data_IF_234332957651
#
_entry.id   IF_234332957651
#
_cell.length_a   1.000
_cell.length_b   1.000
_cell.length_c   1.000
_cell.angle_alpha   90.00
_cell.angle_beta   90.00
_cell.angle_gamma   90.00
#
_symmetry.space_group_name_H-M   'P 1'
#
loop_
_entity.id
_entity.type
_entity.pdbx_description
1 polymer ?
#
# COMPACT_ATOMS: atom_id res chain seq x y z
N UNK A 1 -0.66 2.47 -16.13
CA UNK A 1 0.83 1.71 -16.14
C UNK A 1 -0.06 0.39 -15.12
N UNK A 2 0.28 -0.99 -15.69
CA UNK A 2 0.22 -2.47 -15.10
C UNK A 2 0.72 -2.21 -13.75
N UNK A 3 -0.25 -2.68 -13.00
CA UNK A 3 -0.13 -3.01 -11.08
C UNK A 3 0.76 -4.01 -11.05
N UNK A 4 1.65 -3.76 -10.05
CA UNK A 4 2.40 -4.49 -9.38
C UNK A 4 1.97 -5.03 -7.79
N UNK A 5 2.38 -6.47 -7.58
CA UNK A 5 1.71 -7.00 -6.50
C UNK A 5 3.13 -7.67 -5.99
N UNK A 6 3.50 -7.23 -4.23
CA UNK A 6 4.19 -8.02 -3.91
C UNK A 6 3.97 -8.25 -2.14
N UNK A 7 4.23 -9.05 -1.91
CA UNK A 7 4.00 -9.38 -0.66
C UNK A 7 3.68 -9.22 0.46
N UNK A 8 4.25 -7.86 0.37
CA UNK A 8 4.12 -6.17 1.36
C UNK A 8 3.21 -5.73 0.86
N UNK A 9 2.24 -5.29 -0.09
CA UNK A 9 1.94 -4.68 -0.94
C UNK A 9 1.36 -4.29 -2.25
N UNK A 10 0.61 -3.69 -2.75
CA UNK A 10 0.32 -3.52 -4.31
C UNK A 10 0.72 -2.12 -4.91
N UNK A 11 1.04 -2.02 -5.65
CA UNK A 11 1.94 -0.59 -6.12
C UNK A 11 1.31 -0.24 -7.25
N UNK A 12 0.49 1.04 -7.76
CA UNK A 12 -0.46 1.38 -9.50
C UNK A 12 -0.17 2.77 -9.60
N UNK A 13 0.30 2.90 -10.64
CA UNK A 13 0.05 4.16 -11.02
C UNK A 13 -1.11 5.09 -12.11
N UNK A 14 -1.32 5.80 -11.70
CA UNK A 14 -2.55 6.78 -12.81
C UNK A 14 -1.90 8.23 -12.73
N UNK A 15 -2.32 9.06 -14.42
CA UNK A 15 -2.07 10.22 -14.45
C UNK A 15 -3.36 10.43 -14.52
N UNK A 16 -3.13 11.65 -14.08
CA UNK A 16 -3.83 12.86 -13.11
C UNK A 16 -4.65 13.88 -15.04
N UNK A 17 -5.41 14.42 -15.41
CA UNK A 17 -5.75 15.67 -15.99
C UNK A 17 -4.64 16.46 -16.52
N UNK A 18 -3.80 16.82 -15.40
CA UNK A 18 -2.47 17.80 -15.58
C UNK A 18 -1.52 16.97 -16.19
N UNK A 19 -1.66 15.72 -16.43
CA UNK A 19 -0.21 14.86 -16.64
C UNK A 19 0.77 14.66 -15.44
N UNK A 20 -0.08 14.87 -14.51
CA UNK A 20 1.28 14.24 -13.13
C UNK A 20 1.50 13.12 -12.47
N UNK A 21 2.12 12.24 -12.46
CA UNK A 21 2.08 11.13 -12.51
C UNK A 21 2.51 10.72 -10.70
N UNK A 22 0.60 10.03 -10.32
CA UNK A 22 0.95 9.34 -9.14
C UNK A 22 1.06 8.51 -9.24
N UNK A 23 1.82 7.45 -8.03
CA UNK A 23 2.14 6.32 -7.56
C UNK A 23 1.24 6.00 -6.23
N UNK A 24 0.30 5.34 -5.98
CA UNK A 24 -0.23 4.49 -5.48
C UNK A 24 0.23 3.28 -4.48
N UNK A 25 0.15 3.60 -3.48
CA UNK A 25 0.40 2.10 -2.87
C UNK A 25 -0.53 1.55 -1.59
N UNK A 26 -0.64 0.38 -1.93
CA UNK A 26 -1.80 -0.32 -0.79
C UNK A 26 -1.44 -1.18 0.02
N UNK A 27 -0.78 -1.62 1.21
CA UNK A 27 -0.44 -2.16 2.26
C UNK A 27 -1.12 -3.55 1.90
N UNK A 28 -0.65 -4.61 2.08
CA UNK A 28 -0.75 -6.15 2.61
C UNK A 28 -1.54 -6.01 4.04
N UNK A 29 -2.16 -6.31 4.40
CA UNK A 29 -3.19 -6.25 5.42
C UNK A 29 -2.15 -7.22 6.74
N UNK A 30 -1.88 -8.65 5.52
CA UNK A 30 -0.77 -9.45 6.66
C UNK A 30 0.77 -8.42 6.94
N UNK A 31 1.41 -8.06 6.25
CA UNK A 31 2.14 -7.37 5.98
C UNK A 31 2.39 -6.32 7.16
N UNK A 32 1.34 -4.96 6.99
CA UNK A 32 0.68 -4.22 8.16
C UNK A 32 0.56 -4.34 9.50
N UNK A 33 -0.04 -5.69 9.59
CA UNK A 33 -0.37 -6.32 10.81
C UNK A 33 1.10 -6.51 11.56
N UNK A 34 2.05 -7.29 11.09
CA UNK A 34 3.48 -7.73 11.18
C UNK A 34 4.39 -6.36 11.53
N UNK A 35 3.97 -5.20 10.89
CA UNK A 35 5.02 -4.43 11.00
C UNK A 35 4.60 -3.15 12.15
N UNK A 36 3.54 -3.64 12.62
CA UNK A 36 2.75 -2.59 14.00
C UNK A 36 2.13 -3.73 15.38
N UNK A 37 3.32 -3.84 15.89
CA UNK A 37 2.80 -5.16 16.72
C UNK A 37 2.38 -4.73 18.45
N UNK A 38 2.19 -2.86 17.98
CA UNK A 38 1.57 -2.33 19.00
C UNK A 38 0.35 -1.93 18.74
N UNK A 39 -0.64 -1.73 18.91
CA UNK A 39 -1.85 -1.04 19.33
C UNK A 39 -3.42 -2.05 19.91
N UNK A 40 -3.14 -3.60 19.98
CA UNK A 40 -4.26 -3.62 20.93
C UNK A 40 -3.83 -5.06 21.81
N UNK A 41 -2.94 -4.80 22.91
CA UNK A 41 -3.25 -5.74 23.81
C UNK A 41 -3.45 -4.56 25.31
N UNK A 42 -4.27 -3.96 25.33
CA UNK A 42 -4.86 -3.88 26.77
C UNK A 42 -6.65 -3.59 26.84
N UNK A 43 -6.93 -4.85 26.99
CA UNK A 43 -8.02 -5.28 27.64
C UNK A 43 -7.41 -4.87 29.14
#
# INVERSE_FOLDING_TARGET
GEMQVYDYGKFGWILDPEGNKIELWEPNDKAFDEMTPDTNTSS
#
